data_IF_458964188982
#
_entry.id   IF_458964188982
#
_cell.length_a   1.000
_cell.length_b   1.000
_cell.length_c   1.000
_cell.angle_alpha   90.00
_cell.angle_beta   90.00
_cell.angle_gamma   90.00
#
_symmetry.space_group_name_H-M   'P 1'
#
loop_
_entity.id
_entity.type
_entity.pdbx_description
1 polymer ?
#
# COMPACT_ATOMS: atom_id res chain seq x y z
N UNK A 1 -11.17 -19.86 -16.22
CA UNK A 1 -12.33 -19.19 -15.31
C UNK A 1 -11.80 -19.97 -14.03
N UNK A 2 -11.90 -20.66 -13.43
CA UNK A 2 -11.80 -21.73 -11.99
C UNK A 2 -10.15 -21.12 -11.60
N UNK A 3 -8.90 -20.96 -12.31
CA UNK A 3 -7.72 -20.82 -11.86
C UNK A 3 -7.68 -18.86 -11.66
N UNK A 4 -8.50 -18.10 -12.33
CA UNK A 4 -8.67 -16.92 -12.09
C UNK A 4 -9.18 -16.52 -10.50
N UNK A 5 -10.29 -17.57 -10.30
CA UNK A 5 -10.83 -17.38 -9.08
C UNK A 5 -9.96 -17.84 -7.37
N UNK A 6 -9.99 -19.15 -8.17
CA UNK A 6 -8.45 -19.25 -7.14
C UNK A 6 -7.53 -18.25 -6.93
N UNK A 7 -6.78 -17.58 -7.75
CA UNK A 7 -5.53 -16.92 -7.66
C UNK A 7 -6.16 -15.46 -6.85
N UNK A 8 -7.47 -15.27 -7.39
CA UNK A 8 -8.23 -13.77 -6.39
C UNK A 8 -8.24 -14.41 -4.79
N UNK A 9 -9.14 -15.50 -4.76
CA UNK A 9 -8.81 -16.16 -3.03
C UNK A 9 -8.00 -15.94 -2.43
N UNK A 10 -6.36 -16.36 -2.91
CA UNK A 10 -5.21 -15.82 -2.81
C UNK A 10 -4.52 -15.13 -2.20
N UNK A 11 -4.82 -14.44 -3.31
CA UNK A 11 -4.38 -13.20 -2.88
C UNK A 11 -5.12 -12.29 -1.75
N UNK A 12 -6.41 -12.28 -1.71
CA UNK A 12 -7.71 -12.48 -0.66
C UNK A 12 -7.17 -12.22 0.71
N UNK A 13 -6.64 -13.55 0.50
CA UNK A 13 -6.28 -14.32 2.27
C UNK A 13 -4.74 -14.10 2.78
N UNK A 14 -3.80 -13.52 1.89
CA UNK A 14 -3.00 -13.35 1.89
C UNK A 14 -2.81 -11.67 2.39
N UNK A 15 -3.72 -10.64 1.65
CA UNK A 15 -4.36 -9.49 2.39
C UNK A 15 -4.68 -9.37 3.49
N UNK A 16 -5.63 -10.80 4.10
CA UNK A 16 -6.60 -10.82 5.23
C UNK A 16 -5.29 -10.72 6.23
N UNK A 17 -4.22 -11.35 5.70
CA UNK A 17 -3.02 -11.85 6.79
C UNK A 17 -2.40 -10.64 7.12
N UNK A 18 -1.69 -9.84 6.18
CA UNK A 18 -1.16 -8.09 6.65
C UNK A 18 -1.84 -7.81 7.23
N UNK A 19 -3.44 -7.73 6.60
CA UNK A 19 -4.50 -6.27 7.82
C UNK A 19 -4.41 -6.71 9.28
N UNK A 20 -4.18 -8.02 9.51
CA UNK A 20 -4.48 -8.42 11.07
C UNK A 20 -2.90 -8.08 11.19
N UNK A 21 -1.81 -8.10 10.98
CA UNK A 21 -0.85 -8.10 11.56
C UNK A 21 -0.37 -6.48 11.72
N UNK A 22 -1.06 -5.67 10.77
CA UNK A 22 -0.82 -4.41 10.89
C UNK A 22 -1.64 -3.66 11.93
N UNK A 23 -3.02 -4.29 12.16
CA UNK A 23 -3.96 -4.37 13.35
C UNK A 23 -3.04 -4.52 14.47
N UNK A 24 -2.46 -5.73 14.74
CA UNK A 24 -1.82 -5.68 15.88
C UNK A 24 -0.67 -4.96 16.24
N UNK A 25 0.15 -4.37 15.52
CA UNK A 25 1.30 -3.33 15.27
C UNK A 25 0.82 -1.96 15.66
N UNK A 26 -0.30 -1.72 15.66
CA UNK A 26 -1.19 -0.62 15.70
C UNK A 26 -1.83 -0.72 17.51
N UNK A 27 -2.43 -1.55 17.61
CA UNK A 27 -3.14 -2.22 18.70
C UNK A 27 -1.92 -2.37 19.75
N UNK A 28 -0.74 -2.81 19.75
CA UNK A 28 -0.12 -3.28 20.62
C UNK A 28 1.52 -2.98 20.19
N UNK A 29 2.58 -3.13 21.42
CA UNK A 29 3.75 -2.18 21.59
C UNK A 29 4.69 -4.01 21.40
N UNK A 30 4.06 -4.54 21.16
CA UNK A 30 4.95 -5.97 21.12
C UNK A 30 5.54 -6.15 19.49
N UNK A 31 5.94 -5.36 18.94
CA UNK A 31 6.16 -5.44 17.40
C UNK A 31 7.10 -7.26 17.05
N UNK A 32 7.90 -7.58 18.32
CA UNK A 32 8.15 -9.12 17.90
C UNK A 32 7.31 -9.59 17.70
N UNK A 33 6.72 -9.85 18.79
CA UNK A 33 5.51 -10.80 18.79
C UNK A 33 3.99 -10.60 17.01
N UNK A 34 4.06 -9.69 17.37
CA UNK A 34 3.48 -9.44 15.89
C UNK A 34 3.78 -10.21 14.31
N UNK A 35 5.52 -9.51 14.06
CA UNK A 35 5.60 -10.24 13.41
C UNK A 35 5.90 -11.68 13.27
N UNK A 36 6.62 -12.40 14.45
CA UNK A 36 6.39 -13.56 14.58
C UNK A 36 5.16 -14.32 14.59
N UNK A 37 3.83 -13.63 14.63
CA UNK A 37 2.85 -14.25 14.65
C UNK A 37 2.13 -14.13 12.88
N UNK A 38 2.61 -12.96 12.16
CA UNK A 38 2.37 -12.98 10.80
C UNK A 38 3.33 -14.02 10.03
N UNK A 39 4.72 -14.28 10.41
CA UNK A 39 5.47 -15.30 10.26
C UNK A 39 4.79 -17.12 10.23
N UNK A 40 4.35 -16.84 11.13
CA UNK A 40 3.24 -17.96 11.43
C UNK A 40 2.16 -18.28 10.15
N UNK A 41 1.65 -17.44 10.46
CA UNK A 41 0.28 -17.44 9.51
C UNK A 41 0.73 -17.33 8.09
N UNK A 42 1.65 -16.76 7.58
CA UNK A 42 2.19 -17.16 6.00
C UNK A 42 2.77 -18.48 6.06
N UNK A 43 2.86 -18.66 6.95
CA UNK A 43 4.05 -19.75 6.93
C UNK A 43 2.77 -21.07 6.68
N UNK A 44 1.90 -21.48 7.63
CA UNK A 44 0.13 -22.22 7.92
C UNK A 44 -0.29 -21.66 6.19
N UNK A 45 -0.44 -20.92 5.59
CA UNK A 45 -1.06 -20.16 4.53
C UNK A 45 -0.56 -20.96 3.44
N UNK A 46 1.27 -21.25 3.36
CA UNK A 46 1.92 -21.53 2.42
C UNK A 46 2.30 -23.01 2.02
N UNK A 47 1.88 -23.78 3.25
CA UNK A 47 1.79 -25.09 3.74
C UNK A 47 0.71 -25.62 2.95
N UNK A 48 -0.30 -24.89 3.46
CA UNK A 48 -2.12 -25.14 2.84
C UNK A 48 -2.00 -25.24 1.23
N UNK A 49 -1.68 -23.90 0.86
CA UNK A 49 -1.30 -23.77 -0.64
C UNK A 49 -0.43 -24.22 -1.31
N UNK A 50 0.49 -25.20 -0.61
CA UNK A 50 1.46 -25.81 -1.41
C UNK A 50 3.01 -24.62 -2.08
N UNK A 51 3.30 -24.03 -1.30
CA UNK A 51 3.95 -22.96 -1.38
C UNK A 51 5.47 -23.87 -0.55
N UNK A 52 5.26 -24.69 0.23
CA UNK A 52 5.98 -24.91 0.81
C UNK A 52 6.00 -26.30 1.51
N UNK A 53 7.47 -26.98 2.05
CA UNK A 53 7.19 -28.40 2.36
C UNK A 53 7.04 -28.69 3.34
N UNK A 54 6.30 -30.09 4.01
CA UNK A 54 6.38 -30.55 5.40
C UNK A 54 7.23 -30.47 6.76
N UNK A 55 8.51 -30.37 5.98
CA UNK A 55 9.37 -31.15 7.01
C UNK A 55 10.35 -30.82 7.37
N UNK A 56 11.06 -29.16 6.54
CA UNK A 56 11.97 -28.04 6.78
C UNK A 56 11.61 -27.06 6.72
N UNK A 57 11.73 -25.83 7.05
CA UNK A 57 11.31 -24.28 6.84
C UNK A 57 12.83 -23.50 7.44
N UNK A 58 13.47 -23.37 6.37
CA UNK A 58 14.50 -22.62 5.89
C UNK A 58 14.12 -20.80 6.11
N UNK A 59 15.28 -20.16 6.30
CA UNK A 59 14.61 -18.61 5.91
C UNK A 59 14.52 -18.67 4.01
N UNK A 60 15.51 -19.52 3.53
CA UNK A 60 15.59 -19.32 1.83
C UNK A 60 14.48 -19.77 1.23
N UNK A 61 13.80 -21.28 2.03
CA UNK A 61 12.50 -21.80 1.62
C UNK A 61 11.50 -20.45 1.63
N UNK A 62 11.43 -20.15 3.04
CA UNK A 62 10.75 -19.16 3.18
C UNK A 62 10.66 -18.09 2.42
N UNK A 63 11.80 -17.47 2.03
CA UNK A 63 11.76 -16.04 0.84
C UNK A 63 11.92 -16.59 -0.03
N UNK A 64 12.04 -17.97 -0.70
CA UNK A 64 11.39 -18.13 -2.17
C UNK A 64 10.02 -18.39 -2.14
N UNK A 65 9.29 -18.68 -0.92
CA UNK A 65 8.32 -19.20 -0.67
C UNK A 65 7.37 -17.82 -1.24
N UNK A 66 7.67 -16.47 -0.68
CA UNK A 66 7.05 -15.42 -0.20
C UNK A 66 7.45 -14.90 -1.68
N UNK A 67 8.40 -14.90 -2.54
CA UNK A 67 8.74 -14.14 -3.63
C UNK A 67 7.46 -14.99 -4.72
N UNK A 68 7.61 -16.35 -4.66
CA UNK A 68 6.66 -17.22 -5.61
C UNK A 68 5.00 -16.33 -5.04
N UNK A 69 4.72 -16.46 -3.68
CA UNK A 69 3.11 -15.97 -3.60
C UNK A 69 2.81 -14.63 -3.85
N UNK A 70 3.82 -13.79 -3.44
CA UNK A 70 3.83 -12.67 -3.77
C UNK A 70 4.42 -12.07 -5.29
N UNK A 71 4.07 -12.58 -6.23
CA UNK A 71 4.47 -12.81 -7.76
C UNK A 71 4.07 -10.97 -7.85
N UNK A 72 2.88 -10.77 -7.80
CA UNK A 72 2.38 -9.72 -8.42
C UNK A 72 3.08 -8.18 -7.47
N UNK A 73 4.04 -8.58 -6.53
CA UNK A 73 4.54 -7.25 -5.64
C UNK A 73 5.86 -6.92 -6.09
N UNK A 74 6.07 -6.08 -6.07
CA UNK A 74 7.51 -5.44 -7.16
C UNK A 74 8.78 -6.23 -6.03
N UNK A 75 9.92 -6.74 -6.40
CA UNK A 75 10.77 -7.15 -5.49
C UNK A 75 11.50 -6.55 -4.85
N UNK A 76 11.47 -5.02 -4.94
CA UNK A 76 12.50 -4.55 -3.83
C UNK A 76 11.36 -4.19 -2.60
N UNK A 77 9.61 -4.39 -2.51
CA UNK A 77 9.56 -4.40 -1.48
C UNK A 77 9.50 -5.32 -0.82
N UNK A 78 9.24 -6.57 -1.78
CA UNK A 78 9.35 -7.49 -1.05
C UNK A 78 10.67 -7.75 -0.25
N UNK A 79 12.00 -7.16 -0.79
CA UNK A 79 13.60 -7.15 -0.41
C UNK A 79 13.20 -6.30 1.04
N UNK A 80 12.52 -5.15 1.27
CA UNK A 80 12.22 -4.62 2.27
C UNK A 80 11.25 -5.10 3.72
N UNK A 81 10.11 -6.37 2.98
CA UNK A 81 9.32 -7.31 3.75
C UNK A 81 10.10 -7.99 4.61
N UNK A 82 10.90 -9.02 3.28
CA UNK A 82 12.13 -9.92 4.51
C UNK A 82 12.91 -9.32 5.08
N UNK A 83 13.59 -8.03 4.92
CA UNK A 83 14.27 -7.59 5.77
C UNK A 83 13.83 -7.46 7.41
N UNK A 84 12.44 -7.02 7.07
CA UNK A 84 11.76 -7.11 8.60
C UNK A 84 11.79 -8.03 9.51
N UNK A 85 11.40 -9.24 8.61
CA UNK A 85 11.50 -10.75 9.23
C UNK A 85 12.83 -10.79 9.67
N UNK A 86 14.12 -10.68 9.05
CA UNK A 86 15.62 -10.88 9.68
C UNK A 86 15.63 -10.62 10.88
N UNK A 87 15.57 -8.92 10.68
CA UNK A 87 16.19 -8.10 12.04
C UNK A 87 15.03 -8.70 13.05
N UNK A 88 13.72 -8.44 13.05
CA UNK A 88 12.69 -9.13 13.81
C UNK A 88 13.28 -10.77 15.06
N UNK A 89 14.06 -11.52 13.71
CA UNK A 89 14.80 -12.80 14.07
C UNK A 89 15.42 -12.69 14.79
N UNK A 90 16.84 -11.76 14.37
CA UNK A 90 18.26 -11.62 14.55
C UNK A 90 18.52 -10.24 15.60
N UNK A 91 17.61 -9.24 15.37
CA UNK A 91 18.12 -8.23 16.10
C UNK A 91 18.47 -7.92 17.72
N UNK A 92 19.98 -8.04 18.02
CA UNK A 92 19.93 -7.92 19.84
C UNK A 92 19.58 -6.87 19.99
N UNK A 93 18.89 -5.82 19.15
CA UNK A 93 18.90 -4.67 20.03
C UNK A 93 17.20 -4.11 20.65
N UNK A 94 17.24 -3.27 21.14
CA UNK A 94 15.66 -2.76 21.36
C UNK A 94 14.86 -1.82 20.10
N UNK A 95 13.90 -2.66 19.58
CA UNK A 95 13.01 -2.25 18.94
C UNK A 95 12.71 -0.82 19.18
N UNK A 96 13.03 0.08 18.67
CA UNK A 96 12.51 1.68 18.92
C UNK A 96 11.06 1.64 18.14
N UNK A 97 10.33 2.87 17.70
CA UNK A 97 9.34 3.56 17.44
C UNK A 97 9.88 3.40 15.97
N UNK A 98 10.78 3.41 15.38
CA UNK A 98 11.32 3.89 14.08
C UNK A 98 10.87 2.72 13.34
N UNK A 99 11.58 1.62 13.65
CA UNK A 99 11.70 0.14 13.07
C UNK A 99 9.75 -0.31 13.39
N UNK A 100 9.38 -0.09 14.03
CA UNK A 100 7.99 0.01 13.85
C UNK A 100 6.66 0.44 12.96
N UNK A 101 7.26 1.87 12.95
CA UNK A 101 6.94 3.06 11.63
C UNK A 101 7.23 2.47 10.52
N UNK A 102 8.90 2.07 10.03
CA UNK A 102 8.87 1.41 8.87
C UNK A 102 8.15 -0.12 8.63
N UNK A 103 7.80 -0.98 9.51
CA UNK A 103 7.33 -2.41 8.97
C UNK A 103 5.85 -1.55 8.60
N UNK A 104 5.01 -1.08 9.95
CA UNK A 104 3.78 -0.40 9.28
C UNK A 104 3.93 0.09 7.43
N UNK A 105 4.73 0.83 7.21
CA UNK A 105 4.99 1.70 6.42
C UNK A 105 4.99 0.41 5.12
N UNK A 106 5.90 -0.41 5.21
CA UNK A 106 6.05 -1.07 4.05
C UNK A 106 4.98 -3.11 4.16
N UNK A 107 4.71 -2.77 5.46
CA UNK A 107 3.37 -3.58 5.08
C UNK A 107 2.37 -3.21 4.04
N UNK A 108 2.05 -1.99 4.63
CA UNK A 108 1.13 -1.19 3.75
C UNK A 108 1.26 -0.98 2.40
N UNK A 109 2.57 -0.54 1.91
CA UNK A 109 3.19 -0.63 0.55
C UNK A 109 2.76 -2.41 -0.10
N UNK A 110 3.14 -3.22 0.54
CA UNK A 110 2.58 -4.35 0.01
C UNK A 110 1.03 -4.66 -0.18
N UNK A 111 0.65 -4.39 0.71
CA UNK A 111 -1.24 -4.47 0.66
C UNK A 111 -1.55 -3.67 -0.49
N UNK A 112 -0.98 -2.58 -0.63
CA UNK A 112 -1.21 -1.66 -1.70
C UNK A 112 -1.12 -1.78 -3.08
N UNK A 113 -0.22 -3.08 -3.03
CA UNK A 113 0.12 -4.06 -4.20
C UNK A 113 -0.66 -4.97 -4.31
N UNK A 114 -1.51 -5.37 -3.81
CA UNK A 114 -2.63 -6.82 -3.63
C UNK A 114 -3.62 -6.10 -3.67
N UNK A 115 -3.68 -4.80 -3.21
CA UNK A 115 -5.42 -4.07 -4.01
C UNK A 115 -5.80 -3.93 -5.57
N UNK A 116 -3.91 -3.50 -5.61
CA UNK A 116 -4.10 -3.65 -7.12
C UNK A 116 -4.17 -4.56 -8.44
N UNK A 117 -3.80 -5.86 -7.76
CA UNK A 117 -3.63 -7.13 -8.04
C UNK A 117 -4.94 -7.86 -7.82
N UNK A 118 -5.88 -7.23 -6.97
CA UNK A 118 -7.20 -7.59 -7.31
C UNK A 118 -8.27 -7.17 -7.82
N UNK A 119 -7.62 -6.40 -8.72
CA UNK A 119 -8.59 -5.40 -9.45
C UNK A 119 -9.39 -4.01 -8.81
N UNK A 120 -8.87 -4.09 -7.36
CA UNK A 120 -9.65 -2.72 -6.46
C UNK A 120 -8.92 -1.44 -6.49
N UNK A 121 -7.72 -1.43 -7.74
CA UNK A 121 -7.07 -0.01 -7.83
C UNK A 121 -8.36 0.75 -9.04
N UNK A 122 -9.09 -0.16 -9.16
CA UNK A 122 -10.10 1.12 -9.62
C UNK A 122 -11.82 0.95 -8.56
N UNK A 123 -11.81 0.39 -7.42
CA UNK A 123 -12.55 1.15 -6.43
C UNK A 123 -11.79 2.12 -5.85
N UNK A 124 -12.12 3.12 -6.03
CA UNK A 124 -11.82 4.50 -4.71
C UNK A 124 -12.82 4.12 -4.39
N UNK A 125 -12.57 3.71 -3.01
CA UNK A 125 -13.74 4.15 -1.96
C UNK A 125 -13.62 6.15 -2.12
N UNK A 126 -14.72 6.37 -2.92
CA UNK A 126 -14.82 7.71 -2.79
C UNK A 126 -15.27 7.95 -0.96
N UNK A 127 -13.95 8.33 -0.81
CA UNK A 127 -14.27 9.62 0.44
C UNK A 127 -14.75 10.98 -0.91
N UNK A 128 -15.55 10.99 -0.32
CA UNK A 128 -16.18 12.58 -1.37
C UNK A 128 -15.29 13.18 -1.11
N UNK A 129 -14.12 13.81 -1.53
CA UNK A 129 -13.01 14.81 -2.02
C UNK A 129 -13.98 15.72 -3.00
N UNK A 130 -15.17 15.96 -2.09
CA UNK A 130 -15.50 17.49 -2.87
C UNK A 130 -14.70 18.42 -3.15
N UNK A 131 -14.08 18.20 -4.42
CA UNK A 131 -13.58 20.27 -4.94
C UNK A 131 -12.24 20.08 -5.01
N UNK A 132 -11.55 18.95 -4.77
CA UNK A 132 -9.72 19.54 -4.82
C UNK A 132 -9.30 20.05 -6.28
N UNK A 133 -9.88 19.21 -7.14
CA UNK A 133 -9.60 19.40 -8.89
C UNK A 133 -10.23 20.28 -9.84
N UNK A 134 -11.01 21.01 -9.10
CA UNK A 134 -12.28 21.73 -10.16
C UNK A 134 -11.84 23.32 -10.23
N UNK A 135 -10.67 23.54 -8.85
CA UNK A 135 -10.86 25.27 -9.16
C UNK A 135 -9.28 25.19 -9.83
N UNK A 136 -9.30 25.56 -11.18
CA UNK A 136 -8.32 25.93 -12.25
C UNK A 136 -8.99 27.44 -12.46
N UNK A 137 -7.96 28.25 -11.49
CA UNK A 137 -7.92 29.67 -11.73
C UNK A 137 -6.71 30.26 -12.42
N UNK A 138 -7.76 30.28 -14.02
CA UNK A 138 -6.70 30.58 -14.80
C UNK A 138 -5.62 31.69 -14.37
N UNK A 139 -4.73 31.62 -15.36
CA UNK A 139 -3.33 32.61 -15.22
C UNK A 139 -4.31 34.05 -15.10
N UNK A 140 -3.77 35.09 -14.38
CA UNK A 140 -3.94 36.29 -14.58
C UNK A 140 -5.53 36.63 -14.02
N UNK A 141 -6.14 35.37 -13.57
CA UNK A 141 -7.86 36.12 -12.64
C UNK A 141 -7.04 36.20 -11.50
N UNK A 142 -8.00 36.72 -10.76
CA UNK A 142 -7.92 37.25 -9.51
C UNK A 142 -9.14 37.91 -8.73
N UNK A 143 -9.77 37.67 -7.47
CA UNK A 143 -10.47 37.69 -6.41
C UNK A 143 -10.28 39.29 -5.80
N UNK A 144 -11.12 40.43 -6.29
CA UNK A 144 -11.33 41.39 -6.10
C UNK A 144 -11.64 41.73 -4.48
N UNK A 145 -11.43 42.73 -3.67
CA UNK A 145 -11.76 42.64 -2.59
C UNK A 145 -13.20 42.87 -2.30
N UNK A 146 -13.88 43.30 -3.28
CA UNK A 146 -15.57 43.62 -3.50
C UNK A 146 -15.57 41.90 -3.92
N UNK A 147 -14.85 40.92 -4.32
CA UNK A 147 -15.78 39.51 -3.96
C UNK A 147 -15.58 39.57 -5.91
N UNK A 148 -15.52 40.38 -6.32
CA UNK A 148 -15.33 40.33 -7.71
C UNK A 148 -14.55 39.77 -8.19
N UNK A 149 -14.62 38.73 -9.53
CA UNK A 149 -13.57 37.96 -10.54
C UNK A 149 -13.12 39.03 -11.86
N UNK A 150 -11.67 39.33 -11.68
CA UNK A 150 -11.07 40.00 -12.44
C UNK A 150 -9.99 39.74 -13.33
N UNK A 151 -9.88 39.42 -14.47
CA UNK A 151 -8.86 39.51 -15.37
C UNK A 151 -7.50 40.62 -15.33
N UNK A 152 -6.04 40.29 -15.31
CA UNK A 152 -4.77 41.30 -15.57
C UNK A 152 -5.31 41.72 -16.62
N UNK A 153 -5.11 43.10 -17.08
CA UNK A 153 -5.32 43.47 -18.69
C UNK A 153 -6.25 43.72 -19.54
N UNK A 154 -7.20 43.41 -18.93
CA UNK A 154 -8.42 44.14 -19.62
C UNK A 154 -9.28 45.08 -19.19
N UNK A 155 -9.69 46.05 -19.70
CA UNK A 155 -10.02 47.35 -19.30
C UNK A 155 -11.45 46.70 -19.86
N UNK A 156 -12.64 47.55 -19.22
CA UNK A 156 -14.01 46.96 -19.37
C UNK A 156 -13.92 48.35 -20.73
N UNK A 157 -14.28 47.78 -21.72
CA UNK A 157 -15.03 48.25 -23.45
C UNK A 157 -14.07 48.06 -24.25
N UNK A 158 -13.49 47.22 -24.36
CA UNK A 158 -12.82 46.81 -25.94
C UNK A 158 -13.53 45.39 -26.12
N UNK A 159 -13.87 45.12 -27.34
CA UNK A 159 -13.83 43.83 -28.20
C UNK A 159 -13.00 43.90 -29.01
N UNK A 160 -11.89 42.93 -28.29
CA UNK A 160 -10.59 42.24 -28.95
C UNK A 160 -11.27 41.31 -29.98
N UNK A 161 -11.50 41.55 -30.98
CA UNK A 161 -11.88 40.43 -31.96
C UNK A 161 -10.51 40.22 -32.33
N UNK A 162 -9.38 39.46 -32.07
CA UNK A 162 -8.61 38.74 -31.99
C UNK A 162 -8.45 37.49 -33.57
N UNK A 163 -8.99 37.48 -34.65
CA UNK A 163 -8.56 36.42 -35.88
C UNK A 163 -7.45 35.90 -35.54
N UNK A 164 -6.99 34.62 -35.44
CA UNK A 164 -5.70 34.03 -36.20
C UNK A 164 -6.35 33.71 -37.51
#
# INVERSE_FOLDING_TARGET
YYQRTQARRQVQALRGILTDTMLQLEASNEFIAAIFDCYKNLVRHFRKHGFMKKVYETTREFEAAVRKAFDMVPSEQLDAFLTIFEEARYSDHTIDASHRDRAVATLGMIQQSLNIALGEGMLVKRYDDVNLYNNQTKAGEFVAADGSVRQAGIVDGEDSNFKI
#
